data_IF_559252391376
#
_entry.id   IF_559252391376
#
_cell.length_a   1.000
_cell.length_b   1.000
_cell.length_c   1.000
_cell.angle_alpha   90.00
_cell.angle_beta   90.00
_cell.angle_gamma   90.00
#
_symmetry.space_group_name_H-M   'P 1'
#
loop_
_entity.id
_entity.type
_entity.pdbx_description
1 polymer ?
#
# COMPACT_ATOMS: atom_id res chain seq x y z
N UNK A 1 -41.30 15.39 68.00
CA UNK A 1 -42.33 15.22 66.80
C UNK A 1 -40.89 14.89 66.09
N UNK A 2 -40.88 14.07 65.35
CA UNK A 2 -40.34 13.78 64.86
C UNK A 2 -40.25 13.94 63.04
N UNK A 3 -39.36 14.37 62.16
CA UNK A 3 -39.15 14.48 61.10
C UNK A 3 -38.43 13.95 60.23
N UNK A 4 -38.81 13.01 59.64
CA UNK A 4 -38.24 11.73 59.04
C UNK A 4 -37.60 12.98 57.59
N UNK A 5 -36.12 13.00 57.28
CA UNK A 5 -35.62 13.35 55.87
C UNK A 5 -35.52 11.90 54.86
N UNK A 6 -36.10 11.30 54.39
CA UNK A 6 -35.48 10.60 52.92
C UNK A 6 -34.45 11.24 52.61
N UNK A 7 -33.27 10.60 52.48
CA UNK A 7 -31.89 10.43 51.79
C UNK A 7 -32.62 9.53 50.44
N UNK A 8 -32.67 10.34 49.52
CA UNK A 8 -33.06 9.23 48.46
C UNK A 8 -31.07 9.36 47.66
N UNK A 9 -30.68 7.78 47.55
CA UNK A 9 -29.36 7.57 46.96
C UNK A 9 -29.75 7.23 45.68
N UNK A 10 -28.83 8.85 44.98
CA UNK A 10 -28.64 8.26 43.52
C UNK A 10 -27.58 7.24 43.66
N UNK A 11 -27.83 6.04 42.89
CA UNK A 11 -27.14 5.34 42.48
C UNK A 11 -26.64 5.52 41.13
N UNK A 12 -25.35 6.22 41.41
CA UNK A 12 -24.79 6.48 39.52
C UNK A 12 -24.16 5.34 39.10
N UNK A 13 -25.31 4.86 37.72
CA UNK A 13 -24.64 3.98 36.85
C UNK A 13 -23.46 3.69 36.68
N UNK A 14 -22.39 3.69 36.70
CA UNK A 14 -21.53 3.59 36.24
C UNK A 14 -21.23 2.77 34.53
N UNK A 15 -21.71 3.52 33.44
CA UNK A 15 -21.73 2.81 32.05
C UNK A 15 -20.10 2.91 31.62
N UNK A 16 -20.15 1.39 31.74
CA UNK A 16 -18.52 1.07 31.12
C UNK A 16 -18.21 0.71 29.93
N UNK A 17 -17.30 2.63 29.71
CA UNK A 17 -16.96 2.67 28.93
C UNK A 17 -15.66 1.45 28.10
N UNK A 18 -15.54 0.73 28.82
CA UNK A 18 -14.19 0.16 28.48
C UNK A 18 -13.95 -0.42 27.27
N UNK A 19 -15.68 -0.74 26.46
CA UNK A 19 -15.34 -1.28 25.19
C UNK A 19 -15.15 -0.41 23.84
N UNK A 20 -15.51 1.14 24.74
CA UNK A 20 -14.87 1.85 23.29
C UNK A 20 -14.13 2.46 23.54
N UNK A 21 -13.47 2.57 24.04
CA UNK A 21 -12.02 3.10 24.71
C UNK A 21 -10.83 1.45 23.81
N UNK A 22 -11.47 0.36 23.76
CA UNK A 22 -10.40 -0.80 23.35
C UNK A 22 -10.78 -0.51 21.82
N UNK A 23 -12.34 0.03 21.23
CA UNK A 23 -12.16 0.41 20.11
C UNK A 23 -11.52 1.32 19.23
N UNK A 24 -11.61 2.36 19.96
CA UNK A 24 -10.37 3.37 19.72
C UNK A 24 -9.39 3.45 19.77
N UNK A 25 -8.49 2.77 20.64
CA UNK A 25 -7.14 1.95 20.59
C UNK A 25 -6.94 1.82 19.41
N UNK A 26 -7.90 0.22 19.09
CA UNK A 26 -7.69 -0.62 18.04
C UNK A 26 -8.10 0.63 16.90
N UNK A 27 -8.83 0.95 16.36
CA UNK A 27 -8.30 1.98 15.28
C UNK A 27 -7.08 3.12 15.52
N UNK A 28 -6.25 3.38 16.39
CA UNK A 28 -5.08 3.89 16.17
C UNK A 28 -3.82 3.43 16.28
N UNK A 29 -4.34 1.72 16.18
CA UNK A 29 -3.02 1.27 15.94
C UNK A 29 -2.82 0.32 14.33
N UNK A 30 -2.42 1.67 13.85
CA UNK A 30 -2.25 1.64 12.33
C UNK A 30 -2.29 2.76 11.39
N UNK A 31 -2.35 3.89 11.70
CA UNK A 31 -2.45 5.26 11.09
C UNK A 31 -1.05 6.63 11.22
N UNK A 32 -0.05 5.63 12.15
CA UNK A 32 1.11 6.88 11.51
C UNK A 32 2.02 6.83 10.61
N UNK A 33 1.85 7.98 10.01
CA UNK A 33 2.37 8.06 8.36
C UNK A 33 4.20 8.02 9.07
N UNK A 34 4.85 7.20 8.12
CA UNK A 34 5.99 6.87 8.17
C UNK A 34 7.14 9.02 7.63
N UNK A 35 7.84 9.07 8.74
CA UNK A 35 8.46 9.97 8.65
C UNK A 35 9.54 10.36 7.55
N UNK A 36 9.86 8.56 6.84
CA UNK A 36 10.70 8.23 5.89
C UNK A 36 9.83 7.13 5.43
N UNK A 37 9.66 7.43 3.90
CA UNK A 37 9.42 6.69 3.09
C UNK A 37 9.99 5.58 2.34
N UNK A 38 9.48 4.34 2.03
CA UNK A 38 10.23 3.18 1.39
C UNK A 38 11.07 4.05 0.58
N UNK A 39 12.03 2.91 -0.10
CA UNK A 39 12.68 3.52 -1.35
C UNK A 39 13.32 1.90 -2.06
N UNK A 40 13.08 1.88 -3.14
CA UNK A 40 13.33 0.56 -3.95
C UNK A 40 15.04 0.77 -4.27
N UNK A 41 15.41 -0.06 -3.88
CA UNK A 41 16.84 -1.06 -3.95
C UNK A 41 17.54 -1.09 -5.43
N UNK A 42 15.97 -1.92 -5.88
CA UNK A 42 16.54 -2.57 -6.98
C UNK A 42 17.18 -1.41 -8.58
N UNK A 43 17.87 -1.74 -8.82
CA UNK A 43 18.41 -0.92 -10.10
C UNK A 43 17.54 -1.60 -10.99
N UNK A 44 17.49 -2.97 -11.49
CA UNK A 44 16.68 -3.11 -12.34
C UNK A 44 15.54 -4.13 -11.75
N UNK A 45 14.71 -3.28 -12.49
CA UNK A 45 13.21 -4.05 -11.80
C UNK A 45 12.94 -5.37 -12.78
N UNK A 46 12.45 -6.44 -11.43
CA UNK A 46 12.32 -7.81 -12.02
C UNK A 46 11.19 -8.14 -12.95
N UNK A 47 10.21 -7.53 -13.67
CA UNK A 47 9.24 -7.52 -13.98
C UNK A 47 9.60 -7.79 -15.36
N UNK A 48 9.03 -9.02 -15.81
CA UNK A 48 9.02 -9.63 -17.12
C UNK A 48 7.86 -9.74 -17.84
N UNK A 49 8.26 -9.09 -19.11
CA UNK A 49 7.21 -8.83 -20.28
C UNK A 49 6.56 -10.02 -20.80
N UNK A 50 5.17 -10.41 -21.05
CA UNK A 50 5.14 -12.31 -21.62
C UNK A 50 5.22 -11.79 -22.55
N UNK A 51 5.69 -12.54 -22.89
CA UNK A 51 6.71 -12.92 -24.47
C UNK A 51 5.05 -12.70 -25.69
N UNK A 52 4.23 -13.50 -25.31
CA UNK A 52 2.99 -13.63 -26.05
C UNK A 52 2.36 -12.22 -26.11
N UNK A 53 2.51 -11.60 -25.07
CA UNK A 53 1.92 -10.37 -25.21
C UNK A 53 3.06 -9.08 -25.61
N UNK A 54 3.87 -9.29 -25.55
CA UNK A 54 5.08 -8.95 -26.29
C UNK A 54 5.17 -8.40 -28.25
N UNK A 55 4.85 -10.01 -28.63
CA UNK A 55 4.91 -10.25 -29.57
C UNK A 55 3.94 -9.53 -30.52
N UNK A 56 2.63 -8.94 -29.46
CA UNK A 56 1.48 -8.71 -30.07
C UNK A 56 1.07 -7.19 -29.59
N UNK A 57 2.49 -6.57 -29.28
CA UNK A 57 2.47 -5.61 -29.42
C UNK A 57 1.51 -4.94 -27.85
N UNK A 58 0.72 -5.27 -26.74
CA UNK A 58 -0.16 -5.18 -26.28
C UNK A 58 0.48 -4.71 -24.76
N UNK A 59 0.35 -3.72 -24.69
CA UNK A 59 0.47 -2.78 -23.74
C UNK A 59 -0.33 -2.35 -22.44
N UNK A 60 0.32 -2.28 -20.95
CA UNK A 60 -0.67 -1.90 -20.15
C UNK A 60 0.24 -1.70 -18.48
N UNK A 61 -0.79 -0.99 -17.61
CA UNK A 61 -0.36 -0.49 -16.72
C UNK A 61 -0.60 -1.42 -15.37
N UNK A 62 -0.08 -1.81 -14.65
CA UNK A 62 -0.67 -2.66 -13.32
C UNK A 62 -0.26 -1.78 -11.97
N UNK A 63 -1.39 -1.77 -11.41
CA UNK A 63 -1.27 -0.98 -9.96
C UNK A 63 -1.18 -2.22 -8.63
N UNK A 64 0.09 -2.19 -8.00
CA UNK A 64 0.20 -3.33 -6.98
C UNK A 64 0.05 -2.57 -6.07
N UNK A 65 -0.56 -3.32 -4.61
CA UNK A 65 -0.67 -3.13 -3.78
C UNK A 65 0.61 -4.13 -2.66
N UNK A 66 1.71 -3.30 -1.82
CA UNK A 66 2.50 -4.33 -1.43
C UNK A 66 2.48 -3.68 -0.20
N UNK A 67 2.85 -5.18 0.56
CA UNK A 67 2.90 -5.02 1.93
C UNK A 67 4.19 -5.07 2.24
N UNK A 68 5.19 -4.06 2.95
CA UNK A 68 6.50 -4.79 3.01
C UNK A 68 6.80 -4.76 4.66
N UNK A 69 7.51 -5.73 5.01
CA UNK A 69 7.78 -5.97 6.80
C UNK A 69 9.02 -4.76 7.12
N UNK A 70 9.61 -5.13 8.24
CA UNK A 70 10.71 -3.75 8.75
C UNK A 70 11.44 -4.00 8.32
N UNK A 71 12.04 -4.99 7.48
CA UNK A 71 13.38 -5.24 6.63
C UNK A 71 13.14 -4.87 5.24
N UNK A 72 12.29 -3.95 4.88
CA UNK A 72 11.70 -3.82 3.34
C UNK A 72 11.61 -4.86 2.37
N UNK A 73 11.44 -6.05 2.75
CA UNK A 73 11.13 -6.98 2.15
C UNK A 73 9.55 -7.26 1.30
N UNK A 74 8.91 -7.22 0.33
CA UNK A 74 7.51 -7.74 -0.20
C UNK A 74 6.94 -8.45 0.59
N UNK A 75 5.69 -8.59 1.27
CA UNK A 75 5.40 -10.08 2.00
C UNK A 75 4.16 -9.89 0.77
N UNK A 76 4.53 -11.28 0.08
CA UNK A 76 3.80 -11.97 -1.20
C UNK A 76 2.16 -12.20 -0.64
N UNK A 77 2.13 -13.01 0.71
CA UNK A 77 0.59 -12.91 0.87
C UNK A 77 -0.63 -12.15 0.81
N UNK A 78 -0.03 -10.98 1.43
CA UNK A 78 -0.57 -9.49 1.39
C UNK A 78 -0.43 -8.70 -0.08
N UNK A 79 0.29 -9.61 -0.43
CA UNK A 79 0.82 -8.06 -2.16
C UNK A 79 -0.05 -8.73 -2.79
N UNK A 80 -1.21 -7.52 -3.54
CA UNK A 80 -2.18 -7.91 -4.71
C UNK A 80 -2.26 -7.30 -5.67
N UNK A 81 -3.44 -7.02 -6.95
CA UNK A 81 -3.28 -6.02 -7.56
C UNK A 81 -4.47 -5.15 -7.45
N UNK A 82 -3.50 -3.98 -7.52
CA UNK A 82 -5.08 -2.52 -7.22
C UNK A 82 -5.98 -2.11 -8.22
N UNK A 83 -5.21 -2.14 -9.33
CA UNK A 83 -5.82 -1.64 -10.36
C UNK A 83 -4.80 -2.42 -11.85
N UNK A 84 -5.79 -3.29 -12.26
CA UNK A 84 -5.26 -4.47 -13.59
C UNK A 84 -5.21 -3.28 -14.46
N UNK A 85 -4.53 -4.54 -15.60
CA UNK A 85 -3.95 -4.07 -16.88
C UNK A 85 -5.09 -4.17 -17.71
N UNK A 86 -6.08 -4.88 -17.80
CA UNK A 86 -6.98 -5.30 -18.33
C UNK A 86 -6.04 -6.79 -18.69
N UNK A 87 -5.15 -7.10 -18.69
CA UNK A 87 -4.60 -8.32 -19.53
C UNK A 87 -4.07 -9.25 -18.30
N UNK A 88 -5.06 -10.50 -17.54
CA UNK A 88 -4.01 -10.95 -16.52
C UNK A 88 -2.91 -11.69 -16.88
N UNK A 89 -2.16 -11.51 -17.72
CA UNK A 89 -1.02 -11.98 -18.05
C UNK A 89 -0.12 -11.44 -17.61
N UNK A 90 -0.47 -9.93 -17.82
CA UNK A 90 0.66 -8.72 -17.07
C UNK A 90 0.62 -8.39 -16.18
N UNK A 91 -0.54 -8.66 -15.08
CA UNK A 91 -1.04 -8.94 -13.85
C UNK A 91 -0.23 -9.94 -13.20
N UNK A 92 -0.24 -10.77 -13.50
CA UNK A 92 0.35 -12.08 -13.29
C UNK A 92 1.94 -11.87 -13.50
N UNK A 93 2.66 -11.26 -14.12
CA UNK A 93 4.25 -10.88 -14.47
C UNK A 93 4.37 -9.90 -13.26
N UNK A 94 3.35 -8.99 -13.05
CA UNK A 94 3.83 -8.30 -12.47
C UNK A 94 3.72 -8.43 -10.69
N UNK A 95 2.81 -9.40 -10.14
CA UNK A 95 2.63 -10.20 -9.35
C UNK A 95 3.95 -10.77 -9.10
N UNK A 96 4.72 -11.64 -9.88
CA UNK A 96 5.44 -12.71 -9.84
C UNK A 96 6.57 -12.33 -9.53
N UNK A 97 6.66 -10.99 -10.54
CA UNK A 97 8.18 -9.93 -10.16
C UNK A 97 7.90 -9.04 -8.74
N UNK A 98 6.89 -8.75 -8.47
CA UNK A 98 7.08 -7.92 -7.17
C UNK A 98 8.03 -8.66 -5.81
N UNK A 99 7.89 -9.94 -6.00
CA UNK A 99 8.42 -10.80 -5.29
C UNK A 99 9.85 -10.47 -4.99
N UNK A 100 10.52 -10.02 -6.13
CA UNK A 100 12.15 -9.98 -6.40
C UNK A 100 12.55 -8.35 -5.89
N UNK A 101 11.47 -7.57 -5.34
CA UNK A 101 11.66 -6.30 -5.16
C UNK A 101 12.22 -6.26 -3.69
N UNK A 102 13.15 -5.49 -3.66
CA UNK A 102 13.49 -5.02 -2.21
C UNK A 102 13.51 -3.42 -1.91
N UNK A 103 13.11 -2.96 -0.51
CA UNK A 103 12.77 -1.67 -0.23
C UNK A 103 14.01 -1.17 0.70
N UNK A 104 14.33 -0.29 1.14
CA UNK A 104 14.60 0.38 2.46
C UNK A 104 12.94 0.77 2.65
N UNK A 105 13.55 0.32 4.32
CA UNK A 105 12.04 0.04 5.19
C UNK A 105 11.96 0.94 5.32
N UNK A 106 10.41 1.78 5.55
CA UNK A 106 9.97 2.52 6.09
C UNK A 106 10.37 3.03 7.22
N UNK A 107 10.40 4.14 8.02
CA UNK A 107 10.70 4.73 9.23
C UNK A 107 9.37 5.55 10.10
N UNK A 108 9.46 5.77 11.26
CA UNK A 108 9.00 5.95 11.86
C UNK A 108 9.87 6.60 13.09
N UNK A 109 10.11 7.73 13.38
CA UNK A 109 10.80 8.29 14.26
C UNK A 109 12.47 7.22 14.16
N UNK A 110 13.02 6.82 13.47
CA UNK A 110 14.03 6.18 13.43
C UNK A 110 13.74 5.00 12.79
N UNK A 111 12.78 4.61 13.72
CA UNK A 111 12.36 2.95 14.01
C UNK A 111 12.01 2.22 12.69
N UNK A 112 12.25 1.07 12.55
CA UNK A 112 11.54 0.82 10.69
C UNK A 112 10.30 0.47 11.44
N UNK A 113 9.75 0.24 9.90
CA UNK A 113 8.06 -0.08 10.27
C UNK A 113 7.54 -0.66 9.34
N UNK A 114 6.78 -1.76 9.33
CA UNK A 114 5.91 -2.35 8.04
C UNK A 114 4.80 -1.11 7.60
N UNK A 115 4.86 -0.96 6.20
CA UNK A 115 4.48 0.00 5.87
C UNK A 115 3.32 -0.67 4.71
N UNK A 116 2.32 -0.24 3.87
CA UNK A 116 1.77 -0.59 2.26
C UNK A 116 2.22 0.47 1.29
N UNK A 117 2.85 -0.02 0.39
CA UNK A 117 2.84 1.33 -0.68
C UNK A 117 2.01 0.78 -2.51
N UNK A 118 1.43 1.88 -3.16
CA UNK A 118 1.41 1.05 -3.99
C UNK A 118 2.33 1.68 -5.27
N UNK A 119 2.23 0.32 -6.03
CA UNK A 119 3.76 0.32 -6.70
C UNK A 119 2.86 0.15 -8.77
N UNK A 120 3.24 1.17 -9.18
CA UNK A 120 2.99 0.89 -10.46
C UNK A 120 3.70 0.73 -11.23
N UNK A 121 3.23 -0.54 -11.89
CA UNK A 121 4.24 -1.51 -12.91
C UNK A 121 3.84 -1.11 -14.70
N UNK A 122 4.43 -0.67 -15.20
CA UNK A 122 4.29 -0.54 -16.85
C UNK A 122 4.64 -1.26 -17.83
N UNK A 123 4.04 -1.74 -18.53
CA UNK A 123 4.49 -2.97 -19.46
C UNK A 123 4.27 -1.71 -20.80
N UNK A 124 5.64 -1.43 -21.43
CA UNK A 124 5.82 -0.82 -22.66
C UNK A 124 6.47 -1.64 -24.03
N UNK A 125 6.08 -1.66 -25.27
CA UNK A 125 6.60 -2.08 -26.35
C UNK A 125 6.96 -0.69 -27.21
N UNK A 126 8.32 -0.89 -27.69
CA UNK A 126 9.39 0.45 -28.11
C UNK A 126 8.50 1.49 -29.45
N UNK A 127 8.01 -0.17 -30.37
CA UNK A 127 7.27 -0.24 -31.38
C UNK A 127 5.93 0.20 -31.08
N UNK A 128 5.26 0.25 -30.31
CA UNK A 128 3.55 0.75 -29.81
C UNK A 128 3.35 1.87 -29.87
N UNK A 129 1.93 2.47 -29.45
CA UNK A 129 1.36 3.46 -30.05
C UNK A 129 1.53 3.94 -28.27
N UNK A 130 2.11 4.65 -27.50
CA UNK A 130 2.19 5.83 -26.73
C UNK A 130 0.57 5.28 -25.61
N UNK A 131 0.68 5.12 -24.69
CA UNK A 131 -0.83 4.70 -24.37
C UNK A 131 -1.42 6.38 -23.74
N UNK A 132 -2.80 6.78 -23.20
CA UNK A 132 -3.22 7.95 -22.95
C UNK A 132 -2.43 8.23 -21.49
N UNK A 133 -1.78 9.23 -21.59
CA UNK A 133 -0.92 9.59 -20.37
C UNK A 133 0.53 9.53 -20.31
N UNK A 134 1.15 8.62 -21.47
CA UNK A 134 2.50 8.66 -21.22
C UNK A 134 3.25 9.58 -22.27
N UNK A 135 2.32 10.77 -22.67
CA UNK A 135 3.17 11.68 -23.37
C UNK A 135 3.56 12.82 -22.12
N UNK A 136 2.75 12.81 -21.07
CA UNK A 136 3.06 13.82 -19.72
C UNK A 136 4.51 13.35 -19.45
N UNK A 137 4.89 12.73 -19.46
CA UNK A 137 5.89 11.43 -18.81
C UNK A 137 7.36 12.12 -19.61
N UNK A 138 7.18 11.97 -21.05
CA UNK A 138 7.98 12.03 -22.14
C UNK A 138 8.60 14.08 -21.85
N UNK A 139 7.80 14.30 -21.70
CA UNK A 139 8.03 16.02 -21.53
C UNK A 139 8.70 16.45 -20.07
N UNK A 140 8.66 15.67 -19.65
CA UNK A 140 9.94 16.18 -18.05
C UNK A 140 11.14 15.31 -17.91
N UNK A 141 11.47 14.25 -19.01
CA UNK A 141 12.66 13.63 -19.10
C UNK A 141 13.01 14.64 -20.38
N UNK A 142 13.10 15.13 -20.88
CA UNK A 142 14.01 16.01 -21.85
C UNK A 142 14.11 18.01 -21.43
N UNK A 143 14.86 17.50 -20.17
CA UNK A 143 15.73 18.74 -19.96
C UNK A 143 16.87 18.70 -20.13
N UNK A 144 17.50 19.07 -21.32
CA UNK A 144 19.10 19.31 -21.22
C UNK A 144 19.83 20.12 -20.49
#
# INVERSE_FOLDING_TARGET
MLAFGSVLAFTSACVDTAPMQKMAQALQVGTSLPDEYPKVLNTDLPFRYPAALYARRIQGNVTLRLRLDRDGHVQADSTRVEEPSGYPALDSAALKGSRELRFVPAKLRGDPMPTTVLFPVYFRHPEARALPGDTILNKRGIAK
#
